data_IF_191224610047
#
_entry.id   IF_191224610047
#
_cell.length_a   1.000
_cell.length_b   1.000
_cell.length_c   1.000
_cell.angle_alpha   90.00
_cell.angle_beta   90.00
_cell.angle_gamma   90.00
#
_symmetry.space_group_name_H-M   'P 1'
#
loop_
_entity.id
_entity.type
_entity.pdbx_description
1 polymer ?
#
# COMPACT_ATOMS: atom_id res chain seq x y z
N UNK A 1 18.44 6.25 19.50
CA UNK A 1 17.33 6.61 20.04
C UNK A 1 15.96 5.30 19.51
N UNK A 2 15.80 4.65 18.11
CA UNK A 2 15.03 4.27 17.82
C UNK A 2 15.32 2.65 18.83
N UNK A 3 16.56 2.21 18.31
CA UNK A 3 17.07 0.72 19.37
C UNK A 3 17.07 0.90 20.72
N UNK A 4 17.30 1.85 21.21
CA UNK A 4 16.78 1.83 22.87
C UNK A 4 16.01 2.06 22.87
N UNK A 5 14.76 3.11 22.57
CA UNK A 5 13.31 2.36 22.95
C UNK A 5 12.83 1.11 22.70
N UNK A 6 13.40 0.93 21.51
CA UNK A 6 12.79 -0.97 21.35
C UNK A 6 13.37 -1.81 22.50
N UNK A 7 15.00 -1.73 23.18
CA UNK A 7 15.01 -2.35 24.12
C UNK A 7 15.06 -2.35 25.24
N UNK A 8 13.98 -0.88 25.61
CA UNK A 8 13.42 -0.66 26.54
C UNK A 8 12.46 -1.79 26.92
N UNK A 9 11.41 -1.88 26.09
CA UNK A 9 10.33 -2.34 26.28
C UNK A 9 10.20 -4.38 25.49
N UNK A 10 11.60 -4.94 25.80
CA UNK A 10 11.68 -5.81 25.53
C UNK A 10 11.37 -6.83 24.32
N UNK A 11 10.82 -5.80 23.42
CA UNK A 11 10.36 -6.90 21.69
C UNK A 11 9.07 -6.86 22.34
N UNK A 12 8.15 -5.95 23.36
CA UNK A 12 6.57 -6.49 23.36
C UNK A 12 6.01 -4.82 22.48
N UNK A 13 7.13 -4.38 22.03
CA UNK A 13 6.94 -3.43 20.71
C UNK A 13 7.21 -4.12 19.47
N UNK A 14 6.42 -4.95 18.99
CA UNK A 14 6.75 -5.61 18.00
C UNK A 14 7.16 -4.57 16.45
N UNK A 15 7.94 -4.08 16.35
CA UNK A 15 8.19 -3.03 15.23
C UNK A 15 9.65 -3.71 14.34
N UNK A 16 9.84 -4.40 13.49
CA UNK A 16 10.94 -4.69 12.66
C UNK A 16 11.28 -3.50 11.73
N UNK A 17 12.17 -2.91 11.50
CA UNK A 17 12.16 -1.68 10.68
C UNK A 17 13.48 -1.63 9.77
N UNK A 18 13.31 -1.16 8.62
CA UNK A 18 14.21 -0.85 7.71
C UNK A 18 14.27 0.73 7.87
N UNK A 19 15.60 0.82 7.99
CA UNK A 19 15.87 2.22 8.02
C UNK A 19 17.33 2.82 6.84
N UNK A 20 16.85 3.39 5.74
CA UNK A 20 17.44 4.23 4.89
C UNK A 20 18.42 5.35 4.65
N UNK A 21 19.22 6.18 4.55
CA UNK A 21 19.05 7.30 4.55
C UNK A 21 20.46 8.02 3.94
N UNK A 22 20.54 8.68 3.96
CA UNK A 22 21.84 9.45 3.28
C UNK A 22 22.54 10.69 3.97
N UNK A 23 23.53 10.59 4.23
CA UNK A 23 24.51 11.73 5.26
C UNK A 23 25.65 12.11 4.39
N UNK A 24 26.27 13.13 4.91
CA UNK A 24 27.74 13.36 4.54
C UNK A 24 28.68 12.62 4.21
N UNK A 25 28.44 11.42 5.21
CA UNK A 25 29.68 10.34 4.91
C UNK A 25 29.13 9.47 3.73
N UNK A 26 27.88 9.38 3.65
CA UNK A 26 27.26 8.42 2.29
C UNK A 26 25.84 7.93 2.35
N UNK A 27 25.93 6.95 1.53
CA UNK A 27 24.55 5.94 1.79
C UNK A 27 24.38 5.51 3.08
N UNK A 28 23.49 4.88 3.72
CA UNK A 28 23.59 4.02 5.05
C UNK A 28 22.14 3.12 4.88
N UNK A 29 22.29 1.84 5.35
CA UNK A 29 20.97 1.31 5.45
C UNK A 29 21.00 0.09 6.87
N UNK A 30 19.75 0.24 7.61
CA UNK A 30 20.17 -0.11 9.09
C UNK A 30 19.24 -1.30 9.28
N UNK A 31 19.04 -2.64 9.91
CA UNK A 31 17.80 -2.67 10.40
C UNK A 31 17.92 -2.55 11.51
N UNK A 32 16.83 -2.32 12.15
CA UNK A 32 16.23 -3.01 13.85
C UNK A 32 15.44 -3.84 14.03
N UNK A 33 16.09 -4.68 14.65
CA UNK A 33 14.28 -5.88 15.31
C UNK A 33 13.87 -5.10 16.59
N UNK A 34 12.74 -5.69 16.79
CA UNK A 34 12.30 -5.55 18.13
C UNK A 34 12.53 -5.43 19.46
N UNK A 35 13.35 -6.16 19.81
CA UNK A 35 14.13 -6.35 20.95
C UNK A 35 16.12 -5.28 20.91
N UNK A 36 15.54 -3.93 19.70
CA UNK A 36 17.09 -3.39 19.76
C UNK A 36 18.37 -3.99 19.21
N UNK A 37 18.08 -5.41 18.35
CA UNK A 37 18.95 -5.67 17.67
C UNK A 37 19.54 -4.67 16.12
N UNK A 38 20.35 -4.17 16.22
CA UNK A 38 21.01 -3.42 14.92
C UNK A 38 21.81 -3.90 14.05
N UNK A 39 21.68 -4.34 12.43
CA UNK A 39 22.49 -4.39 11.52
C UNK A 39 22.84 -3.16 10.62
N UNK A 40 23.47 -3.18 9.92
CA UNK A 40 24.10 -2.69 9.29
C UNK A 40 24.90 -3.24 7.66
N UNK A 41 23.82 -3.49 6.55
CA UNK A 41 24.39 -4.54 5.18
C UNK A 41 23.89 -3.65 4.28
N UNK A 42 24.50 -4.07 2.86
CA UNK A 42 24.69 -3.32 1.88
C UNK A 42 22.73 -3.52 1.26
N UNK A 43 22.27 -4.46 1.42
CA UNK A 43 21.08 -4.72 1.00
C UNK A 43 20.34 -5.05 2.48
N UNK A 44 18.90 -5.41 2.18
CA UNK A 44 17.89 -5.96 3.74
C UNK A 44 16.81 -6.11 3.14
N UNK A 45 16.32 -7.34 3.93
CA UNK A 45 14.75 -7.55 3.66
C UNK A 45 14.47 -7.94 4.52
N UNK A 46 12.83 -7.57 5.30
CA UNK A 46 11.83 -7.71 6.05
C UNK A 46 10.64 -8.00 6.03
N UNK A 47 9.95 -8.57 7.36
CA UNK A 47 8.83 -9.24 6.69
C UNK A 47 8.76 -10.90 6.31
N UNK A 48 7.48 -10.77 6.40
CA UNK A 48 7.26 -12.70 5.63
C UNK A 48 7.73 -12.89 4.67
N UNK A 49 7.61 -12.15 3.43
CA UNK A 49 8.23 -12.49 2.33
C UNK A 49 10.01 -12.39 2.21
N UNK A 50 10.31 -11.95 3.39
CA UNK A 50 11.90 -11.91 3.54
C UNK A 50 12.73 -12.80 2.47
N UNK A 51 12.37 -14.08 2.83
CA UNK A 51 13.61 -15.44 2.11
C UNK A 51 13.26 -15.35 0.99
N UNK A 52 11.47 -15.40 0.08
CA UNK A 52 12.06 -14.62 -1.16
C UNK A 52 12.16 -13.51 -1.98
N UNK A 53 12.28 -12.71 -0.87
CA UNK A 53 12.98 -11.38 -1.48
C UNK A 53 14.49 -11.51 -1.88
N UNK A 54 15.00 -12.14 -0.33
CA UNK A 54 16.36 -12.20 -0.10
C UNK A 54 16.99 -13.27 -1.21
N UNK A 55 16.72 -14.33 -1.55
CA UNK A 55 16.85 -15.09 -2.81
C UNK A 55 17.42 -14.07 -4.12
N UNK A 56 16.47 -13.41 -4.36
CA UNK A 56 16.63 -12.31 -5.71
C UNK A 56 17.64 -11.31 -5.12
N UNK A 57 17.85 -10.88 -4.17
CA UNK A 57 19.15 -9.95 -3.72
C UNK A 57 20.57 -11.14 -3.89
N UNK A 58 20.33 -11.87 -3.51
CA UNK A 58 21.98 -12.67 -3.17
C UNK A 58 21.75 -12.78 -4.53
N UNK A 59 21.25 -13.08 -5.71
CA UNK A 59 21.53 -13.81 -6.70
C UNK A 59 21.94 -12.57 -8.02
N UNK A 60 21.16 -11.29 -7.51
CA UNK A 60 21.70 -10.53 -8.43
C UNK A 60 22.06 -8.91 -7.79
N UNK A 61 22.16 -9.22 -6.76
CA UNK A 61 22.86 -7.54 -6.07
C UNK A 61 24.61 -7.48 -6.43
N UNK A 62 24.94 -6.07 -6.65
CA UNK A 62 26.12 -5.95 -7.52
C UNK A 62 26.30 -4.64 -6.21
N UNK A 63 27.95 -4.13 -6.25
CA UNK A 63 27.98 -2.74 -5.75
C UNK A 63 28.04 -2.09 -6.80
N UNK A 64 27.71 -0.65 -6.48
CA UNK A 64 27.55 0.32 -7.23
C UNK A 64 26.87 0.27 -8.57
N UNK A 65 25.88 -0.07 -8.11
CA UNK A 65 24.34 -0.46 -9.13
C UNK A 65 24.42 1.18 -9.66
N UNK A 66 23.86 1.44 -10.85
CA UNK A 66 22.76 2.45 -11.87
C UNK A 66 21.51 2.21 -10.94
N UNK A 67 20.97 3.68 -10.91
CA UNK A 67 19.59 3.47 -10.10
C UNK A 67 18.51 3.21 -10.26
N UNK A 68 18.67 2.86 -11.73
CA UNK A 68 17.55 2.33 -12.59
C UNK A 68 17.49 0.98 -12.43
N UNK A 69 19.18 -0.21 -12.13
CA UNK A 69 19.28 -1.13 -12.24
C UNK A 69 18.88 -1.83 -10.79
N UNK A 70 19.22 -0.65 -9.79
CA UNK A 70 18.37 -1.43 -8.38
C UNK A 70 17.53 -1.08 -8.14
N UNK A 71 16.21 0.13 -8.71
CA UNK A 71 14.67 -0.09 -8.80
C UNK A 71 14.30 -1.46 -9.52
N UNK A 72 15.23 -1.65 -10.44
CA UNK A 72 14.28 -3.11 -11.18
C UNK A 72 14.86 -4.38 -10.31
N UNK A 73 15.89 -3.98 -9.38
CA UNK A 73 16.29 -5.43 -8.41
C UNK A 73 15.32 -5.20 -7.68
N UNK A 74 14.67 -4.03 -7.04
CA UNK A 74 13.84 -4.04 -5.84
C UNK A 74 12.56 -4.75 -6.30
N UNK A 75 12.06 -4.24 -7.44
CA UNK A 75 10.92 -4.62 -8.03
C UNK A 75 10.78 -5.84 -8.46
N UNK A 76 11.73 -6.11 -8.45
CA UNK A 76 11.78 -8.36 -8.79
C UNK A 76 11.68 -8.71 -7.66
N UNK A 77 12.44 -8.06 -6.37
CA UNK A 77 12.80 -9.01 -5.43
C UNK A 77 11.37 -8.88 -4.73
N UNK A 78 10.39 -7.52 -4.52
CA UNK A 78 9.17 -7.72 -3.98
C UNK A 78 8.08 -8.52 -4.41
N UNK A 79 8.22 -8.70 -6.00
CA UNK A 79 7.87 -9.64 -6.99
C UNK A 79 7.30 -11.27 -6.44
N UNK A 80 9.19 -11.27 -6.23
CA UNK A 80 8.87 -12.42 -5.77
C UNK A 80 8.69 -12.90 -4.38
N UNK A 81 8.17 -11.93 -3.36
CA UNK A 81 7.59 -12.28 -2.09
C UNK A 81 6.31 -11.50 -2.36
N UNK A 82 5.43 -10.86 -3.14
CA UNK A 82 4.04 -11.13 -3.62
C UNK A 82 3.66 -12.41 -4.13
N UNK A 83 4.80 -12.74 -4.71
CA UNK A 83 3.77 -14.29 -5.18
C UNK A 83 4.14 -15.50 -4.94
N UNK A 84 5.21 -15.76 -4.23
CA UNK A 84 5.41 -16.76 -3.45
C UNK A 84 5.36 -16.62 -1.47
N UNK A 85 4.92 -15.70 -0.82
CA UNK A 85 4.39 -15.51 0.45
C UNK A 85 3.26 -15.15 0.82
N UNK A 86 2.49 -15.94 1.20
CA UNK A 86 1.19 -15.55 1.30
C UNK A 86 0.56 -14.29 2.42
N UNK A 87 1.45 -13.82 3.45
CA UNK A 87 1.35 -12.47 3.63
C UNK A 87 1.97 -11.58 3.13
N UNK A 88 2.07 -11.20 2.10
CA UNK A 88 2.44 -10.15 0.83
C UNK A 88 1.99 -10.41 -0.14
N UNK A 89 1.24 -9.13 -0.78
CA UNK A 89 0.54 -8.84 -1.60
C UNK A 89 0.36 -7.60 -2.29
N UNK A 90 -0.55 -7.63 -3.44
CA UNK A 90 -0.90 -5.86 -3.86
C UNK A 90 0.15 -5.32 -4.79
N UNK A 91 0.65 -4.08 -4.28
CA UNK A 91 1.44 -3.47 -5.41
C UNK A 91 2.16 -3.40 -4.95
N UNK A 92 3.25 -2.65 -5.59
CA UNK A 92 4.68 -2.61 -5.48
C UNK A 92 4.76 -1.07 -4.92
N UNK A 93 5.28 -0.60 -3.92
CA UNK A 93 6.12 1.10 -3.93
C UNK A 93 7.31 0.73 -3.77
N UNK A 94 7.85 1.94 -4.55
CA UNK A 94 9.68 2.43 -4.24
C UNK A 94 9.74 3.79 -3.97
N UNK A 95 11.06 3.37 -2.93
CA UNK A 95 11.27 5.48 -2.64
C UNK A 95 12.73 5.48 -2.73
N UNK A 96 12.93 6.21 -3.30
CA UNK A 96 14.07 6.89 -3.48
C UNK A 96 14.45 7.57 -3.23
N UNK A 97 15.56 8.42 -2.27
CA UNK A 97 15.30 9.05 -1.19
C UNK A 97 15.22 10.75 -1.59
N UNK A 98 15.28 10.73 -2.55
CA UNK A 98 14.94 11.82 -3.62
C UNK A 98 13.19 12.27 -3.66
N UNK A 99 13.09 10.86 -4.01
CA UNK A 99 11.68 10.95 -4.01
C UNK A 99 10.69 9.80 -4.29
N UNK A 100 9.89 9.45 -3.30
CA UNK A 100 8.42 8.48 -3.60
C UNK A 100 7.52 7.84 -4.26
N UNK A 101 7.78 6.87 -4.97
CA UNK A 101 7.17 6.48 -5.94
C UNK A 101 5.69 5.60 -5.92
N UNK A 102 4.61 5.70 -5.64
CA UNK A 102 3.89 5.08 -4.65
C UNK A 102 2.87 4.76 -5.91
N UNK A 103 2.43 3.47 -5.79
CA UNK A 103 2.29 2.46 -7.06
C UNK A 103 3.42 2.02 -8.12
N UNK A 104 4.27 2.43 -7.64
CA UNK A 104 5.55 1.88 -9.16
C UNK A 104 4.77 0.88 -10.19
N UNK A 105 4.76 -0.19 -9.79
CA UNK A 105 4.29 -1.82 -9.94
C UNK A 105 3.57 -2.10 -9.62
N UNK A 106 1.92 -2.71 -10.46
CA UNK A 106 0.45 -3.10 -10.09
C UNK A 106 0.56 -4.52 -11.08
N UNK A 107 1.04 -5.27 -10.09
CA UNK A 107 1.13 -6.73 -11.03
C UNK A 107 -0.22 -7.33 -10.41
N UNK A 108 -0.87 -7.21 -9.51
CA UNK A 108 -2.58 -7.90 -9.42
C UNK A 108 -3.73 -6.56 -9.43
N UNK A 109 -3.92 -6.18 -10.59
CA UNK A 109 -5.44 -5.36 -11.10
C UNK A 109 -6.49 -6.63 -10.73
N UNK A 110 -7.84 -5.93 -10.33
CA UNK A 110 -8.61 -6.66 -9.75
C UNK A 110 -9.54 -6.46 -11.46
N UNK A 111 -9.83 -7.96 -11.50
CA UNK A 111 -10.92 -8.25 -12.44
C UNK A 111 -12.04 -7.28 -12.58
N UNK A 112 -13.10 -6.74 -13.19
CA UNK A 112 -14.13 -6.31 -13.55
C UNK A 112 -15.20 -7.88 -12.83
N UNK A 113 -16.39 -7.21 -11.60
CA UNK A 113 -16.97 -8.11 -11.37
C UNK A 113 -17.86 -8.76 -12.32
N UNK A 114 -18.38 -9.60 -12.49
CA UNK A 114 -19.23 -10.16 -13.76
C UNK A 114 -20.53 -9.70 -13.08
N UNK A 115 -21.11 -9.59 -11.91
CA UNK A 115 -21.83 -9.08 -11.59
C UNK A 115 -22.39 -7.49 -10.93
N UNK A 116 -23.48 -7.04 -11.28
CA UNK A 116 -23.42 -6.18 -10.29
C UNK A 116 -24.14 -6.20 -9.09
N UNK A 117 -23.72 -6.15 -7.45
CA UNK A 117 -24.51 -6.39 -6.24
C UNK A 117 -25.26 -4.92 -5.83
N UNK A 118 -25.11 -4.12 -6.60
CA UNK A 118 -26.39 -2.73 -6.04
C UNK A 118 -27.78 -3.50 -6.04
N UNK A 119 -28.19 -3.19 -4.54
CA UNK A 119 -29.49 -3.73 -4.40
C UNK A 119 -29.94 -2.69 -4.39
N UNK A 120 -31.78 -2.97 -4.85
CA UNK A 120 -32.17 -1.50 -4.72
C UNK A 120 -32.43 -1.37 -3.07
N UNK A 121 -32.66 0.64 -3.16
CA UNK A 121 -32.44 1.76 -2.11
C UNK A 121 -33.72 0.77 -1.30
N UNK A 122 -33.61 0.62 -0.13
CA UNK A 122 -35.01 -0.18 0.66
C UNK A 122 -35.23 -1.75 1.16
N UNK A 123 -34.51 -2.43 0.08
CA UNK A 123 -34.31 -3.90 0.24
C UNK A 123 -33.51 -4.37 1.50
N UNK A 124 -33.25 -3.37 2.59
CA UNK A 124 -33.16 -4.13 3.81
C UNK A 124 -33.76 -3.87 4.62
N UNK A 125 -34.73 -5.11 5.17
CA UNK A 125 -35.66 -5.00 6.50
C UNK A 125 -35.00 -4.50 8.02
N UNK A 126 -36.09 -3.27 8.61
CA UNK A 126 -35.73 -2.35 9.72
C UNK A 126 -36.60 -2.74 10.66
N UNK A 127 -36.29 -2.90 11.92
CA UNK A 127 -37.46 -3.33 12.95
C UNK A 127 -37.93 -2.22 13.58
N UNK A 128 -36.82 -1.40 13.79
CA UNK A 128 -36.96 0.09 14.32
C UNK A 128 -36.26 0.99 13.95
N UNK A 129 -36.80 2.33 13.41
CA UNK A 129 -35.94 3.66 13.43
C UNK A 129 -36.14 4.45 14.75
N UNK A 130 -35.15 4.54 15.46
CA UNK A 130 -34.98 5.49 16.21
C UNK A 130 -35.12 7.16 16.22
N UNK A 131 -34.19 7.29 15.35
CA UNK A 131 -34.59 8.79 14.55
C UNK A 131 -33.26 8.69 13.31
N UNK A 132 -33.35 10.11 12.28
CA UNK A 132 -32.57 9.86 11.68
C UNK A 132 -32.56 11.28 11.35
N UNK A 133 -31.75 12.21 11.53
CA UNK A 133 -31.41 13.71 11.25
C UNK A 133 -30.00 13.79 10.10
N UNK A 134 -30.37 14.35 9.30
CA UNK A 134 -29.17 14.95 8.53
C UNK A 134 -29.01 16.58 8.51
N UNK A 135 -28.09 16.53 8.99
CA UNK A 135 -28.02 18.22 9.29
C UNK A 135 -26.90 18.96 8.31
N UNK A 136 -27.58 19.83 7.12
CA UNK A 136 -26.88 19.70 5.64
C UNK A 136 -26.00 21.11 6.30
N UNK A 137 -24.77 20.87 6.11
CA UNK A 137 -23.73 21.81 6.77
C UNK A 137 -23.68 22.93 5.76
N UNK A 138 -24.40 24.25 5.83
CA UNK A 138 -24.89 25.20 4.34
C UNK A 138 -23.06 25.12 3.81
N UNK A 139 -23.78 25.45 2.71
CA UNK A 139 -22.49 26.34 1.44
C UNK A 139 -23.36 26.87 0.23
N UNK A 140 -22.93 27.78 -0.21
CA UNK A 140 -24.23 28.03 -1.19
C UNK A 140 -24.45 27.12 -2.74
N UNK A 141 -25.63 27.83 -3.01
CA UNK A 141 -26.02 27.11 -4.42
C UNK A 141 -24.92 27.65 -5.17
N UNK A 142 -24.14 26.47 -5.84
CA UNK A 142 -23.20 26.33 -6.82
C UNK A 142 -23.96 25.58 -7.69
N UNK A 143 -24.44 26.26 -9.07
CA UNK A 143 -25.28 25.46 -10.51
C UNK A 143 -24.16 24.63 -10.67
N UNK A 144 -23.41 23.27 -10.65
CA UNK A 144 -22.91 21.99 -11.00
C UNK A 144 -23.55 22.16 -12.50
N UNK A 145 -22.87 22.80 -13.63
CA UNK A 145 -23.19 22.46 -14.65
C UNK A 145 -22.67 20.59 -15.10
N UNK A 146 -23.16 20.17 -16.20
CA UNK A 146 -23.76 18.43 -15.87
C UNK A 146 -23.14 17.30 -15.95
N UNK A 147 -23.24 17.27 -14.90
CA UNK A 147 -22.53 15.68 -14.04
C UNK A 147 -22.55 14.22 -14.03
N UNK A 148 -21.96 13.66 -15.10
CA UNK A 148 -22.18 12.10 -15.46
C UNK A 148 -22.53 11.28 -14.12
N UNK A 149 -23.59 11.90 -13.73
CA UNK A 149 -24.57 11.19 -12.61
C UNK A 149 -25.88 9.95 -13.26
N UNK A 150 -25.98 9.14 -12.59
CA UNK A 150 -26.62 7.95 -12.83
C UNK A 150 -27.95 8.61 -12.18
N UNK A 151 -28.54 9.18 -13.47
CA UNK A 151 -29.79 9.85 -12.81
C UNK A 151 -30.51 10.90 -13.88
N UNK A 152 -30.25 10.19 -15.04
CA UNK A 152 -30.88 10.89 -16.69
C UNK A 152 -32.18 9.94 -16.40
N UNK A 153 -33.44 10.02 -15.61
CA UNK A 153 -34.63 9.78 -16.33
C UNK A 153 -34.70 9.93 -17.57
N UNK A 154 -34.63 9.09 -18.79
CA UNK A 154 -35.02 9.23 -20.28
C UNK A 154 -36.13 8.28 -20.55
N UNK A 155 -37.36 9.08 -20.60
CA UNK A 155 -38.56 8.27 -20.87
C UNK A 155 -38.65 6.84 -21.29
N UNK A 156 -39.87 6.42 -20.35
CA UNK A 156 -40.15 4.78 -20.94
C UNK A 156 -41.11 5.21 -22.12
N UNK A 157 -40.66 4.73 -23.31
CA UNK A 157 -41.59 4.65 -24.12
C UNK A 157 -42.38 3.60 -23.92
N UNK A 158 -43.69 3.38 -23.63
CA UNK A 158 -44.37 2.12 -23.49
C UNK A 158 -45.07 1.50 -24.94
N UNK A 159 -44.76 0.95 -25.39
CA UNK A 159 -45.12 0.30 -26.71
C UNK A 159 -46.67 -0.94 -26.43
N UNK A 160 -47.46 -0.48 -27.03
CA UNK A 160 -48.97 -1.21 -27.31
C UNK A 160 -48.54 -2.51 -27.79
#
# INVERSE_FOLDING_TARGET
MLKQHLYKYQGHVGAALVIGGVNLTGPHLFTVAPHGLTDKLPYMTMGSGLLAAMAVFETKSKPKMARQEAIDLVVQAIYAGIFKDLGSGSNCDVCVIEAMLRNYAMPNKRVAKELNYTVRQGATAWILIISKSVTQIGGGVVEGGPGTGAGAADGMELDK
#
